data_IF_352228352147
#
_entry.id   IF_352228352147
#
_cell.length_a   1.000
_cell.length_b   1.000
_cell.length_c   1.000
_cell.angle_alpha   90.00
_cell.angle_beta   90.00
_cell.angle_gamma   90.00
#
_symmetry.space_group_name_H-M   'P 1'
#
loop_
_entity.id
_entity.type
_entity.pdbx_description
1 polymer ?
#
# COMPACT_ATOMS: atom_id res chain seq x y z
N UNK A 1 -6.28 47.48 6.95
CA UNK A 1 -6.28 46.96 8.86
C UNK A 1 -6.18 45.79 8.32
N UNK A 2 -4.43 45.26 8.03
CA UNK A 2 -3.79 43.90 8.71
C UNK A 2 -4.00 42.89 7.83
N UNK A 3 -3.58 42.81 6.54
CA UNK A 3 -3.20 41.42 5.90
C UNK A 3 -1.95 40.86 6.53
N UNK A 4 -2.42 39.82 7.09
CA UNK A 4 -0.83 39.22 7.59
C UNK A 4 -0.06 38.08 6.32
N UNK A 5 1.06 38.51 5.97
CA UNK A 5 1.47 37.61 5.20
C UNK A 5 1.87 36.49 5.50
N UNK A 6 2.16 35.41 5.19
CA UNK A 6 2.60 34.19 5.35
C UNK A 6 4.35 34.52 5.02
N UNK A 7 5.29 34.26 6.19
CA UNK A 7 6.52 34.14 6.22
C UNK A 7 6.88 33.16 6.48
N UNK A 8 7.36 32.20 4.72
CA UNK A 8 8.60 30.96 5.03
C UNK A 8 9.88 30.96 5.84
N UNK A 9 10.22 29.87 6.56
CA UNK A 9 11.38 29.87 7.02
C UNK A 9 12.17 28.97 6.60
N UNK A 10 13.40 29.12 5.96
CA UNK A 10 14.50 28.36 5.31
C UNK A 10 15.80 29.16 6.03
N UNK A 11 16.58 28.02 6.16
CA UNK A 11 18.21 28.69 6.62
C UNK A 11 18.04 28.78 8.18
N UNK A 12 18.06 28.09 9.26
CA UNK A 12 19.57 28.16 9.71
C UNK A 12 20.07 26.61 10.11
N UNK A 13 21.36 26.65 9.02
CA UNK A 13 22.39 26.12 9.45
C UNK A 13 23.61 25.52 10.53
N UNK A 14 23.33 25.37 11.32
CA UNK A 14 24.61 24.36 11.90
C UNK A 14 25.58 25.65 12.60
N UNK A 15 26.18 24.95 14.17
CA UNK A 15 27.28 23.68 14.25
C UNK A 15 26.35 23.20 15.73
N UNK A 16 25.39 22.40 15.39
CA UNK A 16 25.11 21.70 16.74
C UNK A 16 25.72 19.91 16.05
N UNK A 17 27.04 20.26 15.94
CA UNK A 17 27.83 18.16 15.90
C UNK A 17 28.08 17.93 17.46
N UNK A 18 27.47 18.50 18.32
CA UNK A 18 28.07 17.83 19.70
C UNK A 18 26.73 17.54 20.54
N UNK A 19 25.74 18.00 20.26
CA UNK A 19 24.04 17.41 20.91
C UNK A 19 24.32 16.28 20.46
N UNK A 20 24.35 15.01 20.59
CA UNK A 20 23.74 13.53 20.02
C UNK A 20 22.85 13.01 19.91
N UNK A 21 22.00 13.10 19.25
CA UNK A 21 20.79 11.66 19.33
C UNK A 21 19.43 12.50 20.90
N UNK A 22 19.61 13.23 21.39
CA UNK A 22 18.58 13.54 22.63
C UNK A 22 17.57 14.61 22.29
N UNK A 23 18.38 15.79 21.16
CA UNK A 23 16.89 16.59 20.40
C UNK A 23 16.00 15.64 19.96
N UNK A 24 16.51 15.03 18.98
CA UNK A 24 15.74 14.39 18.10
C UNK A 24 14.42 13.13 18.38
N UNK A 25 15.16 12.66 19.48
CA UNK A 25 14.11 11.75 20.41
C UNK A 25 13.33 12.50 21.03
N UNK A 26 13.91 14.00 21.55
CA UNK A 26 12.86 14.57 22.85
C UNK A 26 11.79 15.75 21.64
N UNK A 27 11.85 15.46 20.96
CA UNK A 27 11.19 16.11 19.01
C UNK A 27 10.28 14.96 19.36
N UNK A 28 10.83 13.82 19.20
CA UNK A 28 9.89 12.92 18.20
C UNK A 28 8.56 11.98 19.66
N UNK A 29 9.36 12.49 20.85
CA UNK A 29 8.58 11.73 21.76
C UNK A 29 7.07 13.53 22.15
N UNK A 30 8.20 14.60 21.80
CA UNK A 30 6.78 15.29 21.95
C UNK A 30 5.54 15.29 20.58
N UNK A 31 6.31 15.17 19.36
CA UNK A 31 5.34 14.90 18.45
C UNK A 31 4.51 13.92 18.75
N UNK A 32 4.60 12.15 19.13
CA UNK A 32 3.93 11.34 19.44
C UNK A 32 2.88 11.89 20.59
N UNK A 33 3.01 12.73 21.66
CA UNK A 33 2.39 13.76 22.69
C UNK A 33 0.94 14.34 22.03
N UNK A 34 1.49 14.88 21.20
CA UNK A 34 0.92 15.90 20.36
C UNK A 34 -0.02 14.78 19.38
N UNK A 35 0.61 13.97 18.76
CA UNK A 35 -0.34 13.05 18.41
C UNK A 35 -1.61 12.31 19.14
N UNK A 36 -1.27 11.67 20.21
CA UNK A 36 -1.98 11.26 21.23
C UNK A 36 -3.43 11.93 21.04
N UNK A 37 -3.13 13.37 21.58
CA UNK A 37 -3.77 14.20 22.10
C UNK A 37 -5.19 14.62 20.56
N UNK A 38 -4.57 14.12 19.99
CA UNK A 38 -5.25 14.94 18.37
C UNK A 38 -6.13 13.61 18.59
N UNK A 39 -5.62 12.40 18.18
CA UNK A 39 -6.23 10.97 18.45
C UNK A 39 -7.51 10.75 19.43
N UNK A 40 -7.64 11.22 20.25
CA UNK A 40 -8.42 11.36 21.38
C UNK A 40 -9.27 12.57 21.18
N UNK A 41 -8.69 13.43 20.80
CA UNK A 41 -10.22 14.31 20.36
C UNK A 41 -11.12 13.83 18.89
N UNK A 42 -10.34 13.20 17.87
CA UNK A 42 -10.61 12.88 16.66
C UNK A 42 -11.45 11.66 16.87
N UNK A 43 -11.72 11.17 18.06
CA UNK A 43 -12.38 9.70 18.63
C UNK A 43 -13.36 10.26 19.47
N UNK A 44 -13.32 11.31 19.92
CA UNK A 44 -14.46 11.81 20.53
C UNK A 44 -15.68 12.90 19.72
N UNK A 45 -14.83 13.35 18.49
CA UNK A 45 -15.73 14.49 18.05
C UNK A 45 -16.59 12.71 16.62
N UNK A 46 -15.51 11.86 16.32
CA UNK A 46 -15.88 10.39 15.69
C UNK A 46 -17.37 9.86 16.96
N UNK A 47 -17.21 9.71 17.65
CA UNK A 47 -18.15 9.35 18.76
C UNK A 47 -19.51 10.10 18.43
N UNK A 48 -18.92 11.48 19.03
CA UNK A 48 -20.29 12.65 18.56
C UNK A 48 -20.82 12.47 17.35
N UNK A 49 -20.22 12.38 16.22
CA UNK A 49 -20.69 12.26 14.34
C UNK A 49 -21.73 10.92 13.85
N UNK A 50 -21.06 9.92 14.44
CA UNK A 50 -21.47 8.40 14.58
C UNK A 50 -21.36 7.53 16.11
N UNK A 51 -23.39 7.80 16.26
CA UNK A 51 -23.86 6.90 17.21
C UNK A 51 -23.28 5.80 17.31
N UNK A 52 -23.31 4.88 16.07
CA UNK A 52 -23.11 3.79 16.44
C UNK A 52 -21.18 3.48 17.28
N UNK A 53 -20.39 4.85 17.48
CA UNK A 53 -19.58 4.09 18.23
C UNK A 53 -19.88 4.09 19.78
N UNK A 54 -20.95 4.89 20.62
CA UNK A 54 -21.18 4.83 21.55
C UNK A 54 -21.65 3.32 21.98
N UNK A 55 -21.82 2.66 21.05
CA UNK A 55 -22.48 0.91 21.26
C UNK A 55 -20.79 0.13 21.29
N UNK A 56 -19.77 0.38 21.59
CA UNK A 56 -18.19 -0.62 21.54
C UNK A 56 -18.49 -0.61 22.64
N UNK A 57 -18.41 -1.92 23.12
CA UNK A 57 -18.56 -2.60 24.40
C UNK A 57 -17.16 -3.00 24.80
N UNK A 58 -16.45 -3.66 23.79
CA UNK A 58 -15.17 -4.07 23.53
C UNK A 58 -14.21 -3.97 22.35
N UNK A 59 -12.66 -3.89 22.95
CA UNK A 59 -11.83 -3.67 22.38
C UNK A 59 -11.30 -5.43 21.96
N UNK A 60 -10.86 -5.63 21.09
CA UNK A 60 -9.77 -6.70 20.92
C UNK A 60 -8.98 -6.75 20.09
N UNK A 61 -8.03 -7.59 20.57
CA UNK A 61 -6.84 -7.49 19.73
C UNK A 61 -6.52 -9.10 18.61
N UNK A 62 -6.36 -8.60 17.69
CA UNK A 62 -6.60 -9.45 16.28
C UNK A 62 -5.29 -9.69 16.40
N UNK A 63 -5.26 -11.15 16.81
CA UNK A 63 -3.38 -11.74 16.58
C UNK A 63 -2.73 -11.56 14.90
N UNK A 64 -1.61 -11.35 15.20
CA UNK A 64 -0.37 -10.93 13.71
C UNK A 64 -0.48 -12.28 13.52
N UNK A 65 -0.50 -12.49 12.24
CA UNK A 65 0.69 -13.95 11.42
C UNK A 65 2.57 -13.88 12.10
N UNK A 66 3.11 -14.76 12.22
CA UNK A 66 4.35 -14.40 12.04
C UNK A 66 5.21 -14.12 11.05
N UNK A 67 5.90 -13.35 10.90
CA UNK A 67 7.45 -12.95 9.81
C UNK A 67 7.76 -14.13 9.53
N UNK A 68 7.74 -13.91 8.33
CA UNK A 68 8.48 -15.21 7.15
C UNK A 68 9.71 -14.56 6.49
N UNK A 69 10.78 -14.87 6.68
CA UNK A 69 11.82 -15.19 5.79
C UNK A 69 11.35 -15.97 4.14
N UNK A 70 11.42 -15.52 2.72
CA UNK A 70 11.11 -15.86 1.72
C UNK A 70 11.68 -15.32 0.67
N UNK A 71 12.46 -16.82 0.45
CA UNK A 71 13.69 -17.00 -1.03
C UNK A 71 12.87 -16.52 -1.61
N UNK A 72 13.94 -15.55 -2.98
CA UNK A 72 13.14 -14.86 -3.57
C UNK A 72 13.81 -15.92 -5.31
N UNK A 73 12.71 -17.14 -5.65
CA UNK A 73 13.64 -17.75 -6.76
C UNK A 73 15.20 -17.77 -7.69
N UNK A 74 15.86 -18.06 -7.41
CA UNK A 74 16.97 -17.41 -8.70
C UNK A 74 16.69 -17.64 -10.12
N UNK A 75 15.98 -18.78 -10.17
CA UNK A 75 15.66 -19.45 -11.79
C UNK A 75 15.06 -18.25 -12.17
N UNK A 76 14.73 -16.58 -12.21
CA UNK A 76 13.61 -16.08 -12.55
C UNK A 76 14.59 -14.22 -12.37
N UNK A 77 15.81 -14.14 -12.13
CA UNK A 77 16.65 -13.19 -11.81
C UNK A 77 16.71 -11.87 -12.96
N UNK A 78 16.63 -12.61 -13.97
CA UNK A 78 16.87 -11.16 -15.13
C UNK A 78 15.76 -10.37 -15.16
N UNK A 79 15.17 -9.25 -15.09
CA UNK A 79 14.40 -8.51 -15.10
C UNK A 79 14.13 -8.07 -16.64
N UNK A 80 14.48 -8.22 -17.26
CA UNK A 80 14.47 -8.45 -18.52
C UNK A 80 13.07 -9.81 -19.22
N UNK A 81 13.70 -11.03 -18.30
CA UNK A 81 13.13 -12.09 -18.49
C UNK A 81 12.03 -11.88 -18.02
N UNK A 82 11.40 -11.17 -17.12
CA UNK A 82 10.09 -10.97 -16.21
C UNK A 82 9.32 -10.21 -17.12
N UNK A 83 9.53 -9.06 -17.63
CA UNK A 83 8.88 -7.93 -18.50
C UNK A 83 8.68 -8.72 -19.85
N UNK A 84 9.57 -9.65 -20.59
CA UNK A 84 9.40 -10.49 -21.83
C UNK A 84 8.53 -11.49 -21.27
N UNK A 85 8.19 -12.33 -20.48
CA UNK A 85 7.36 -13.36 -19.69
C UNK A 85 5.98 -12.27 -19.54
N UNK A 86 6.01 -11.62 -19.22
CA UNK A 86 4.57 -10.24 -19.17
C UNK A 86 4.20 -10.39 -20.22
N UNK A 87 5.33 -9.65 -21.04
CA UNK A 87 4.87 -9.57 -22.57
C UNK A 87 4.03 -10.18 -23.48
N UNK A 88 4.95 -11.91 -22.88
CA UNK A 88 3.95 -12.93 -23.84
C UNK A 88 2.93 -13.50 -22.81
N UNK A 89 2.23 -13.61 -21.87
CA UNK A 89 1.18 -13.87 -21.26
C UNK A 89 -0.03 -12.98 -21.62
N UNK A 90 0.44 -11.37 -22.24
CA UNK A 90 -0.89 -10.68 -22.40
C UNK A 90 -1.27 -10.76 -23.92
N UNK A 91 -2.32 -11.58 -24.14
CA UNK A 91 -3.02 -11.13 -25.81
C UNK A 91 -3.02 -10.17 -26.34
N UNK A 92 -3.44 -9.06 -25.50
CA UNK A 92 -4.13 -7.89 -26.18
C UNK A 92 -2.81 -6.90 -26.75
N UNK A 93 -1.59 -7.63 -26.34
CA UNK A 93 -0.03 -6.58 -26.30
C UNK A 93 0.15 -6.66 -27.80
N UNK A 94 0.69 -5.58 -28.53
CA UNK A 94 1.21 -5.67 -29.72
C UNK A 94 2.23 -6.03 -29.84
N UNK A 95 3.24 -6.96 -30.90
CA UNK A 95 4.79 -6.91 -31.03
C UNK A 95 5.34 -5.81 -30.61
N UNK A 96 4.88 -4.48 -31.24
CA UNK A 96 5.35 -3.50 -31.35
C UNK A 96 5.36 -2.63 -29.77
N UNK A 97 4.02 -2.63 -29.08
CA UNK A 97 4.14 -2.61 -27.90
C UNK A 97 5.25 -3.82 -26.76
N UNK A 98 5.25 -4.41 -27.38
CA UNK A 98 6.25 -5.41 -26.58
C UNK A 98 7.65 -5.09 -26.87
N UNK A 99 7.96 -4.44 -27.54
CA UNK A 99 9.15 -4.07 -27.95
C UNK A 99 9.32 -2.60 -27.20
N UNK A 100 8.56 -1.96 -27.38
CA UNK A 100 7.85 -0.40 -26.77
C UNK A 100 8.91 -1.12 -25.21
N UNK A 101 8.19 -1.93 -25.06
CA UNK A 101 8.13 -1.99 -22.71
C UNK A 101 9.22 -2.48 -22.82
N UNK A 102 10.24 -3.12 -23.79
CA UNK A 102 11.36 -3.82 -23.11
C UNK A 102 12.61 -2.57 -23.75
N UNK A 103 12.25 -1.89 -24.39
CA UNK A 103 13.80 -0.41 -24.95
C UNK A 103 13.40 0.39 -23.64
N UNK A 104 11.54 0.83 -23.12
CA UNK A 104 11.78 1.74 -21.86
C UNK A 104 12.31 1.40 -20.54
N UNK A 105 12.25 -0.25 -20.49
CA UNK A 105 12.95 -0.82 -19.26
C UNK A 105 14.38 -0.65 -19.40
N UNK A 106 14.92 -0.53 -20.73
CA UNK A 106 16.95 -0.35 -20.64
C UNK A 106 17.14 0.73 -20.87
N UNK A 107 16.24 1.71 -21.08
CA UNK A 107 16.24 3.17 -20.76
C UNK A 107 16.24 3.48 -19.95
N UNK A 108 15.48 3.06 -18.69
CA UNK A 108 15.23 3.15 -16.82
C UNK A 108 16.69 2.71 -16.65
N UNK A 109 16.92 1.69 -16.68
CA UNK A 109 17.99 1.00 -16.58
C UNK A 109 19.52 2.03 -16.16
N UNK A 110 19.85 2.51 -18.20
CA UNK A 110 20.90 3.23 -18.12
C UNK A 110 20.55 5.03 -17.44
N UNK A 111 19.31 5.53 -17.42
CA UNK A 111 18.75 6.91 -16.86
C UNK A 111 19.29 6.89 -15.38
N UNK A 112 19.16 5.97 -15.02
CA UNK A 112 18.97 6.04 -13.18
C UNK A 112 20.41 5.18 -12.91
N UNK A 113 21.09 4.92 -13.67
CA UNK A 113 22.15 3.86 -13.47
C UNK A 113 21.81 2.72 -12.18
N UNK A 114 20.48 1.69 -12.57
CA UNK A 114 20.02 1.19 -11.88
C UNK A 114 20.71 -0.03 -11.65
N UNK A 115 21.75 -0.58 -11.05
CA UNK A 115 22.32 -2.13 -11.11
C UNK A 115 20.93 -3.24 -11.01
N UNK A 116 19.61 -2.98 -11.40
CA UNK A 116 18.37 -3.79 -11.17
C UNK A 116 19.29 -5.33 -11.07
N UNK A 117 20.26 -5.57 -11.81
CA UNK A 117 20.36 -6.80 -12.21
C UNK A 117 21.42 -7.58 -10.38
N UNK A 118 22.25 -6.49 -10.06
CA UNK A 118 22.72 -7.04 -8.91
C UNK A 118 22.09 -6.75 -7.57
N UNK A 119 20.64 -5.26 -8.07
CA UNK A 119 19.95 -5.48 -6.40
C UNK A 119 19.25 -6.71 -6.30
N UNK A 120 18.83 -7.48 -7.38
CA UNK A 120 17.70 -8.39 -7.68
C UNK A 120 18.64 -9.60 -7.38
N UNK A 121 20.06 -9.80 -7.66
CA UNK A 121 20.14 -11.26 -7.70
C UNK A 121 21.58 -11.12 -5.98
N UNK A 122 21.65 -9.65 -5.28
CA UNK A 122 21.89 -9.74 -3.89
C UNK A 122 20.48 -10.08 -3.21
N UNK A 123 19.48 -9.33 -3.75
CA UNK A 123 17.99 -9.99 -2.59
C UNK A 123 18.02 -11.17 -2.76
N UNK A 124 18.66 -12.16 -1.70
CA UNK A 124 18.54 -13.98 -2.08
C UNK A 124 17.32 -14.15 -0.85
N UNK A 125 16.80 -13.22 -0.09
CA UNK A 125 15.67 -12.87 0.62
C UNK A 125 15.19 -12.51 1.31
N UNK A 126 13.91 -12.11 1.60
CA UNK A 126 12.88 -11.07 1.62
C UNK A 126 11.63 -11.44 3.14
N UNK A 127 12.09 -10.88 4.23
CA UNK A 127 11.67 -10.65 5.26
C UNK A 127 9.56 -10.20 5.22
N UNK A 128 9.08 -11.09 5.12
CA UNK A 128 7.60 -10.69 5.05
C UNK A 128 6.99 -10.44 6.36
N UNK A 129 6.00 -9.73 6.15
CA UNK A 129 4.84 -9.54 7.17
C UNK A 129 3.18 -9.41 6.45
N UNK A 130 2.57 -10.21 7.10
CA UNK A 130 0.81 -9.35 6.96
C UNK A 130 0.63 -8.32 7.70
N UNK A 131 0.21 -7.25 6.74
CA UNK A 131 -0.58 -6.11 6.99
C UNK A 131 -2.14 -5.85 8.07
N UNK A 132 -1.37 -5.10 8.64
CA UNK A 132 -3.27 -5.10 9.54
C UNK A 132 -4.31 -4.86 8.49
N UNK A 133 -4.78 -4.41 7.67
CA UNK A 133 -5.57 -4.04 6.61
C UNK A 133 -6.06 -5.95 6.38
N UNK A 134 -4.85 -6.65 5.89
CA UNK A 134 -5.29 -7.86 5.61
C UNK A 134 -5.73 -8.79 6.95
N UNK A 135 -5.27 -8.52 8.19
CA UNK A 135 -5.55 -9.12 9.04
C UNK A 135 -7.00 -9.02 9.28
N UNK A 136 -7.22 -7.89 9.64
CA UNK A 136 -8.84 -7.31 10.12
C UNK A 136 -9.68 -8.01 8.23
N UNK A 137 -9.56 -7.87 7.59
CA UNK A 137 -10.73 -8.52 6.14
C UNK A 137 -10.74 -9.76 6.24
N UNK A 138 -9.73 -10.69 7.04
CA UNK A 138 -9.42 -11.98 6.44
C UNK A 138 -10.18 -12.72 8.19
N UNK A 139 -9.88 -12.04 9.44
CA UNK A 139 -10.55 -12.41 10.45
C UNK A 139 -12.08 -12.13 10.36
N UNK A 140 -13.05 -11.32 9.73
CA UNK A 140 -14.13 -10.45 9.57
C UNK A 140 -14.62 -11.38 8.65
N UNK A 141 -13.92 -12.18 7.22
CA UNK A 141 -13.86 -13.67 6.69
C UNK A 141 -13.82 -14.74 7.43
N UNK A 142 -12.88 -14.95 7.68
CA UNK A 142 -13.48 -16.17 8.52
C UNK A 142 -14.19 -16.97 9.91
N UNK A 143 -14.43 -15.55 10.72
CA UNK A 143 -15.43 -15.31 11.64
C UNK A 143 -16.89 -14.73 11.40
N UNK A 144 -17.04 -14.74 9.98
CA UNK A 144 -18.28 -14.28 9.66
C UNK A 144 -19.03 -12.82 10.26
N UNK A 145 -18.08 -11.85 10.81
CA UNK A 145 -18.26 -10.96 11.82
C UNK A 145 -18.69 -9.48 10.62
N UNK A 146 -20.00 -9.03 11.29
CA UNK A 146 -21.22 -8.18 11.05
C UNK A 146 -20.59 -6.77 10.47
N UNK A 147 -20.57 -5.77 9.93
CA UNK A 147 -19.90 -4.50 10.04
C UNK A 147 -20.76 -3.34 10.45
N UNK A 148 -20.31 -2.57 10.90
CA UNK A 148 -21.36 -1.64 11.58
C UNK A 148 -22.28 -1.00 10.46
N UNK A 149 -23.49 -0.75 10.81
CA UNK A 149 -23.98 -0.02 9.71
C UNK A 149 -24.27 -0.62 7.99
N UNK A 150 -23.73 -1.80 8.05
CA UNK A 150 -23.42 -2.19 6.58
C UNK A 150 -22.56 -1.78 6.46
N UNK A 151 -21.43 -0.70 6.64
CA UNK A 151 -20.44 -0.65 6.11
C UNK A 151 -18.81 -1.33 6.47
N UNK A 152 -18.76 -1.55 5.21
CA UNK A 152 -17.64 -2.99 5.10
C UNK A 152 -16.36 -2.44 4.95
N UNK A 153 -16.27 -1.06 5.59
CA UNK A 153 -14.60 -0.36 5.36
C UNK A 153 -13.97 -0.88 6.69
N UNK A 154 -13.01 -1.04 6.31
CA UNK A 154 -11.66 -1.75 7.03
C UNK A 154 -10.92 -0.50 7.34
N UNK A 155 -10.68 0.37 9.08
CA UNK A 155 -10.33 1.48 8.53
C UNK A 155 -8.55 1.03 9.45
N UNK A 156 -7.16 1.58 9.03
CA UNK A 156 -6.10 1.41 9.69
C UNK A 156 -5.31 2.68 9.92
N UNK A 157 -4.50 2.65 10.78
CA UNK A 157 -3.61 4.09 11.58
C UNK A 157 -3.08 4.91 10.35
N UNK A 158 -2.96 4.23 9.10
CA UNK A 158 -2.55 4.51 7.90
C UNK A 158 -3.04 4.28 6.49
N UNK A 159 -3.39 4.97 5.58
CA UNK A 159 -3.95 4.89 4.59
C UNK A 159 -3.29 3.82 4.07
N UNK A 160 -3.61 2.60 2.94
CA UNK A 160 -3.38 1.22 2.56
C UNK A 160 -2.15 1.41 2.10
N UNK A 161 -0.81 0.64 2.06
CA UNK A 161 -0.01 0.74 1.11
C UNK A 161 -0.97 0.04 -0.47
N UNK A 162 0.19 -0.22 -1.45
CA UNK A 162 0.07 -0.46 -2.84
C UNK A 162 -0.78 -1.91 -2.76
N UNK A 163 -0.11 -3.15 -2.20
CA UNK A 163 -0.41 -4.27 -1.82
C UNK A 163 -1.67 -4.64 -1.08
N UNK A 164 -2.15 -3.62 -0.14
CA UNK A 164 -3.67 -3.84 0.46
C UNK A 164 -5.02 -3.09 0.08
N UNK A 165 -4.01 -2.28 -0.96
CA UNK A 165 -5.51 -1.52 -1.17
C UNK A 165 -5.80 -2.79 -2.72
N UNK A 166 -5.09 -3.12 -3.71
CA UNK A 166 -5.52 -3.80 -4.56
C UNK A 166 -5.87 -5.04 -4.33
N UNK A 167 -5.46 -5.40 -3.02
CA UNK A 167 -6.18 -7.17 -2.24
C UNK A 167 -7.77 -6.67 -2.03
N UNK A 168 -7.60 -5.19 -1.59
CA UNK A 168 -8.83 -5.64 -1.00
C UNK A 168 -10.21 -5.32 -2.11
N UNK A 169 -9.36 -4.42 -3.25
CA UNK A 169 -10.34 -3.68 -4.36
C UNK A 169 -10.28 -5.16 -4.98
N UNK A 170 -9.97 -5.90 -5.45
CA UNK A 170 -9.85 -7.33 -6.16
C UNK A 170 -10.67 -8.21 -5.74
N UNK A 171 -11.33 -8.05 -4.36
CA UNK A 171 -12.51 -8.87 -3.14
C UNK A 171 -13.64 -8.17 -3.84
N UNK A 172 -13.75 -7.85 -5.25
CA UNK A 172 -14.99 -6.80 -5.54
C UNK A 172 -16.47 -7.20 -4.79
N UNK A 173 -16.67 -5.61 -4.44
CA UNK A 173 -17.90 -5.91 -3.75
C UNK A 173 -18.14 -5.71 -2.44
N UNK A 174 -17.02 -6.85 -1.55
CA UNK A 174 -16.50 -7.30 -0.63
C UNK A 174 -16.64 -6.37 0.37
N UNK A 175 -15.75 -5.39 0.29
CA UNK A 175 -15.24 -4.47 1.29
C UNK A 175 -14.95 -2.71 0.68
N UNK A 176 -15.58 -1.69 1.03
CA UNK A 176 -15.19 -0.14 0.62
C UNK A 176 -13.64 -0.32 0.61
N UNK A 177 -13.51 0.08 -0.48
CA UNK A 177 -11.81 0.09 -0.81
C UNK A 177 -11.19 1.64 0.42
N UNK A 178 -9.84 1.36 0.68
CA UNK A 178 -9.07 2.50 1.92
C UNK A 178 -8.49 3.44 1.11
N UNK A 179 -8.44 4.46 1.22
CA UNK A 179 -7.24 5.55 1.32
C UNK A 179 -6.51 4.86 1.12
N UNK A 180 -5.29 5.11 0.11
CA UNK A 180 -4.45 4.43 -0.54
C UNK A 180 -3.12 5.80 -0.30
N UNK A 181 -1.82 5.43 0.26
CA UNK A 181 -0.71 6.02 -0.20
C UNK A 181 0.21 5.65 -1.47
N UNK A 182 -0.29 4.78 -1.87
CA UNK A 182 -0.07 4.04 -2.74
C UNK A 182 1.51 3.07 -2.84
N UNK A 183 2.32 2.98 -1.82
CA UNK A 183 3.67 2.74 -1.74
C UNK A 183 4.08 1.22 -1.94
N UNK A 184 5.00 0.94 -2.51
CA UNK A 184 5.30 -0.47 -2.60
C UNK A 184 6.08 -0.98 -1.34
N UNK A 185 5.44 -1.72 -0.58
CA UNK A 185 6.21 -2.18 0.72
C UNK A 185 6.69 -3.82 0.15
N UNK A 186 7.70 -4.49 -0.04
CA UNK A 186 8.49 -5.08 -0.64
C UNK A 186 8.08 -7.01 0.28
N UNK A 187 8.28 -6.55 1.47
CA UNK A 187 7.86 -7.72 2.74
C UNK A 187 6.24 -7.23 3.17
N UNK A 188 5.65 -7.10 1.99
CA UNK A 188 3.99 -7.41 2.40
C UNK A 188 4.01 -8.45 1.94
N UNK A 189 3.35 -9.56 2.54
CA UNK A 189 2.68 -10.76 2.11
C UNK A 189 1.11 -10.67 1.98
N UNK A 190 0.37 -11.88 1.41
CA UNK A 190 -0.75 -12.35 1.74
C UNK A 190 -0.74 -13.22 2.88
N UNK A 191 -2.14 -12.93 3.29
CA UNK A 191 -2.68 -14.08 4.09
C UNK A 191 -2.71 -15.40 4.14
N UNK A 192 -1.44 -16.00 4.16
CA UNK A 192 -0.93 -17.53 3.64
C UNK A 192 -1.69 -18.26 5.03
N UNK A 193 -2.47 -19.63 4.51
CA UNK A 193 -3.24 -20.51 5.17
C UNK A 193 -1.88 -21.42 5.89
N UNK A 194 -1.99 -21.30 7.17
CA UNK A 194 -0.90 -22.24 7.78
C UNK A 194 -1.24 -23.99 7.28
N UNK A 195 -0.87 -24.36 5.97
CA UNK A 195 -0.87 -25.71 5.44
C UNK A 195 -1.01 -26.85 6.15
N UNK A 196 -1.17 -26.29 7.05
CA UNK A 196 -1.74 -28.11 7.88
C UNK A 196 -2.92 -27.64 8.45
N UNK A 197 -3.25 -26.82 8.96
CA UNK A 197 -4.59 -26.39 9.36
C UNK A 197 -5.90 -25.73 8.65
N UNK A 198 -5.72 -25.43 7.48
CA UNK A 198 -6.51 -24.80 6.77
C UNK A 198 -6.99 -25.83 5.16
N UNK A 199 -8.15 -25.47 5.87
CA UNK A 199 -9.36 -26.34 4.42
C UNK A 199 -9.25 -26.57 3.17
N UNK A 200 -8.96 -26.91 2.05
CA UNK A 200 -8.89 -26.92 0.83
C UNK A 200 -9.47 -25.54 -0.29
N UNK A 201 -10.85 -25.32 0.57
CA UNK A 201 -11.22 -23.77 -0.26
C UNK A 201 -10.49 -22.31 0.03
N UNK A 202 -9.74 -22.47 1.16
CA UNK A 202 -8.72 -21.32 1.55
C UNK A 202 -7.81 -21.50 0.60
N UNK A 203 -6.86 -22.45 0.66
CA UNK A 203 -5.83 -22.42 -0.10
C UNK A 203 -6.18 -22.12 -2.09
N UNK A 204 -7.28 -22.75 -2.31
CA UNK A 204 -7.80 -21.98 -3.28
C UNK A 204 -7.77 -20.63 -3.53
N UNK A 205 -8.92 -20.09 -2.56
CA UNK A 205 -8.84 -18.54 -2.48
C UNK A 205 -7.53 -17.77 -2.08
N UNK A 206 -6.71 -18.55 -1.54
CA UNK A 206 -5.26 -17.92 -1.62
C UNK A 206 -4.67 -17.91 -2.96
N UNK A 207 -4.74 -19.16 -3.43
CA UNK A 207 -3.71 -19.11 -4.95
C UNK A 207 -4.66 -18.09 -6.15
N UNK A 208 -5.84 -18.00 -5.91
CA UNK A 208 -6.61 -17.18 -6.61
C UNK A 208 -6.44 -15.59 -6.64
N UNK A 209 -5.94 -15.05 -5.28
CA UNK A 209 -6.31 -13.99 -5.15
C UNK A 209 -4.62 -13.47 -5.58
N UNK A 210 -3.65 -14.56 -5.14
CA UNK A 210 -2.54 -14.12 -5.25
C UNK A 210 -1.83 -13.97 -7.23
N UNK A 211 -2.59 -15.15 -7.56
CA UNK A 211 -2.59 -14.81 -9.54
C UNK A 211 -2.98 -13.81 -9.73
N UNK A 212 -4.20 -13.19 -9.24
CA UNK A 212 -5.26 -11.64 -9.26
C UNK A 212 -3.97 -10.66 -9.08
N UNK A 213 -3.27 -10.40 -7.79
CA UNK A 213 -2.50 -9.67 -7.32
C UNK A 213 -1.29 -9.34 -8.67
N UNK A 214 -0.48 -10.61 -8.59
CA UNK A 214 0.60 -10.56 -9.60
C UNK A 214 0.10 -10.12 -10.84
N UNK A 215 -1.37 -10.50 -11.48
CA UNK A 215 -1.40 -9.53 -13.05
C UNK A 215 -1.73 -8.66 -12.89
N UNK A 216 -2.58 -8.23 -11.60
CA UNK A 216 -2.32 -6.62 -11.59
C UNK A 216 -1.23 -6.22 -11.27
N UNK A 217 -0.24 -6.36 -10.49
CA UNK A 217 1.26 -6.45 -10.28
C UNK A 217 1.85 -6.25 -12.30
N UNK A 218 1.71 -7.16 -12.83
CA UNK A 218 2.21 -7.32 -13.97
C UNK A 218 1.30 -6.06 -15.24
N UNK A 219 0.13 -6.41 -15.32
CA UNK A 219 -0.58 -4.92 -15.84
C UNK A 219 0.19 -3.29 -15.04
N UNK A 220 0.11 -3.20 -13.85
CA UNK A 220 0.39 -1.74 -13.89
C UNK A 220 2.35 -1.32 -14.57
N UNK A 221 3.23 -3.09 -14.34
CA UNK A 221 4.53 -2.86 -14.96
C UNK A 221 4.19 -2.11 -16.18
N UNK A 222 3.54 -2.85 -16.93
CA UNK A 222 3.28 -2.71 -18.43
C UNK A 222 2.69 -1.28 -18.90
N UNK A 223 1.89 -1.38 -18.26
CA UNK A 223 1.55 0.72 -18.55
C UNK A 223 2.51 1.36 -17.75
N UNK A 224 2.98 1.38 -16.61
CA UNK A 224 4.26 2.28 -16.91
C UNK A 224 5.13 2.17 -17.76
N UNK A 225 5.41 1.12 -18.24
CA UNK A 225 6.72 1.28 -18.98
C UNK A 225 5.73 1.41 -20.26
N UNK A 226 4.65 1.33 -21.02
CA UNK A 226 4.53 1.72 -22.10
C UNK A 226 4.04 3.63 -22.26
N UNK A 227 3.57 3.65 -21.03
CA UNK A 227 3.05 5.35 -20.85
C UNK A 227 4.50 6.08 -21.22
N UNK A 228 5.26 5.61 -20.55
CA UNK A 228 7.03 6.15 -20.21
C UNK A 228 7.73 6.05 -21.99
N UNK A 229 6.99 5.07 -22.66
CA UNK A 229 7.20 5.00 -24.48
C UNK A 229 7.02 6.29 -24.86
N UNK A 230 5.66 6.30 -24.63
CA UNK A 230 4.52 7.77 -25.59
C UNK A 230 4.85 8.81 -25.19
N UNK A 231 5.55 9.35 -24.35
CA UNK A 231 6.42 10.24 -24.01
C UNK A 231 5.16 11.15 -23.41
N UNK A 232 4.12 10.65 -22.86
CA UNK A 232 3.13 11.13 -22.33
C UNK A 232 3.62 11.02 -20.88
N UNK A 233 3.91 12.57 -20.79
CA UNK A 233 4.71 12.89 -19.41
C UNK A 233 3.27 13.54 -18.33
N UNK A 234 2.98 12.12 -17.67
CA UNK A 234 1.84 12.18 -16.61
C UNK A 234 2.54 12.37 -15.68
N UNK A 235 3.19 13.26 -14.71
CA UNK A 235 3.98 12.18 -12.99
C UNK A 235 2.68 11.90 -12.02
N UNK A 236 2.18 10.58 -12.65
CA UNK A 236 1.04 10.26 -11.54
C UNK A 236 1.93 8.91 -10.62
N UNK A 237 2.90 8.79 -10.35
CA UNK A 237 3.80 7.97 -9.52
C UNK A 237 4.44 8.29 -8.53
N UNK A 238 4.61 9.88 -8.60
CA UNK A 238 4.91 10.10 -7.00
C UNK A 238 3.96 9.15 -6.05
N UNK A 239 5.16 8.41 -5.54
CA UNK A 239 4.80 7.48 -4.06
C UNK A 239 5.28 8.50 -2.93
N UNK A 240 4.44 9.37 -2.74
CA UNK A 240 4.49 10.82 -1.97
C UNK A 240 4.03 10.22 -0.45
N UNK A 241 5.50 10.06 0.34
CA UNK A 241 5.78 9.74 1.60
C UNK A 241 4.68 10.50 2.27
N UNK A 242 3.37 10.17 2.37
CA UNK A 242 2.12 11.06 2.90
C UNK A 242 2.45 10.88 4.84
N UNK A 243 3.03 11.20 5.59
CA UNK A 243 3.03 11.67 6.99
C UNK A 243 1.54 12.35 6.97
N UNK A 244 0.19 12.03 6.80
CA UNK A 244 -0.81 12.55 6.79
C UNK A 244 -2.47 12.22 6.59
N UNK A 245 -3.10 11.56 7.53
CA UNK A 245 -3.92 11.23 7.50
C UNK A 245 -5.19 10.42 6.61
N UNK A 246 -5.67 9.38 7.53
CA UNK A 246 -6.68 7.80 7.30
C UNK A 246 -8.06 8.75 6.66
N UNK A 247 -8.27 9.60 6.16
CA UNK A 247 -9.76 10.09 5.95
C UNK A 247 -10.09 9.93 4.25
N UNK A 248 -11.27 8.74 5.07
CA UNK A 248 -11.68 8.24 3.93
C UNK A 248 -12.47 9.27 3.19
N UNK A 249 -13.20 9.24 1.85
CA UNK A 249 -13.54 10.18 1.23
C UNK A 249 -15.16 10.30 1.33
N UNK A 250 -15.74 11.80 1.64
CA UNK A 250 -16.92 11.93 2.13
C UNK A 250 -17.61 11.28 1.29
N UNK A 251 -19.17 11.05 1.75
CA UNK A 251 -20.19 10.07 1.00
C UNK A 251 -20.88 10.99 -0.08
N UNK A 252 -20.50 11.91 0.26
CA UNK A 252 -20.74 12.96 -0.89
C UNK A 252 -20.26 12.97 -2.15
N UNK A 253 -19.06 12.39 -2.18
CA UNK A 253 -18.30 12.65 -3.21
C UNK A 253 -18.34 11.06 -4.28
N UNK A 254 -18.91 10.08 -3.28
CA UNK A 254 -19.20 8.63 -3.81
C UNK A 254 -20.64 8.66 -4.42
N UNK A 255 -21.53 9.66 -4.36
CA UNK A 255 -22.93 9.61 -4.59
C UNK A 255 -22.79 10.37 -5.90
N UNK A 256 -22.21 11.52 -5.48
CA UNK A 256 -21.58 12.53 -7.26
C UNK A 256 -21.57 11.60 -8.26
N UNK A 257 -21.06 10.39 -8.13
CA UNK A 257 -20.42 9.35 -8.82
C UNK A 257 -21.37 8.48 -9.54
N UNK A 258 -22.04 8.14 -9.08
CA UNK A 258 -23.44 7.76 -9.07
C UNK A 258 -24.64 7.49 -9.79
N UNK A 259 -24.51 8.89 -10.14
CA UNK A 259 -25.86 9.59 -11.04
C UNK A 259 -25.71 9.58 -12.55
N UNK A 260 -26.12 8.13 -13.10
CA UNK A 260 -26.78 7.79 -14.27
C UNK A 260 -28.03 8.58 -14.38
#
# INVERSE_FOLDING_TARGET
MLQTQRKSCRLYSKPLQKLGDVPSKLAHYIGRAGAHKTKVISLLEAVLKVPSLKTILRIEVAPSPPTRRLEVSRDSQHYYDIVLNICRKDPVLTPMQSLQALQALTDLEREHNLQLKSQLEEESSVVTRVHAELILVDLFTRRDLGFAMKDKYVGCSKPACYFCFNWTDLRHREYVCPATHNRIILGCRGINPDLGRVGRKHREFWNEMNGKMTQQVEKDILKYLLERSSGENRGRWHHMSSEGSSRAPDISTVLSRMRL
#
